data_IF_784192915657
#
_entry.id   IF_784192915657
#
_cell.length_a   1.000
_cell.length_b   1.000
_cell.length_c   1.000
_cell.angle_alpha   90.00
_cell.angle_beta   90.00
_cell.angle_gamma   90.00
#
_symmetry.space_group_name_H-M   'P 1'
#
loop_
_entity.id
_entity.type
_entity.pdbx_description
1 polymer ?
#
# COMPACT_ATOMS: atom_id res chain seq x y z
N UNK A 1 19.90 -12.16 -6.85
CA UNK A 1 19.28 -11.02 -6.78
C UNK A 1 20.02 -10.47 -8.08
N UNK A 2 19.36 -9.24 -9.02
CA UNK A 2 19.87 -8.64 -10.50
C UNK A 2 21.22 -8.03 -10.13
N UNK A 3 21.71 -7.89 -10.33
CA UNK A 3 23.73 -7.73 -10.85
C UNK A 3 23.73 -6.10 -10.71
N UNK A 4 22.70 -5.68 -11.26
CA UNK A 4 22.59 -3.91 -10.78
C UNK A 4 21.33 -3.61 -9.57
N UNK A 5 21.15 -4.26 -8.56
CA UNK A 5 20.53 -3.91 -7.82
C UNK A 5 21.71 -3.39 -6.26
N UNK A 6 21.51 -2.03 -5.98
CA UNK A 6 22.02 -1.74 -5.01
C UNK A 6 22.36 -2.15 -3.70
N UNK A 7 23.61 -2.94 -3.16
CA UNK A 7 24.16 -3.72 -2.08
C UNK A 7 22.85 -3.84 -0.63
N UNK A 8 22.91 -2.63 -0.16
CA UNK A 8 22.05 -2.05 0.51
C UNK A 8 20.42 -1.65 0.26
N UNK A 9 20.20 -3.18 -0.50
CA UNK A 9 18.52 -2.93 -0.95
C UNK A 9 17.83 -4.02 -0.34
N UNK A 10 16.75 -3.95 0.36
CA UNK A 10 16.20 -4.59 1.49
C UNK A 10 15.00 -4.51 0.67
N UNK A 11 14.42 -6.35 0.85
CA UNK A 11 13.42 -6.91 0.05
C UNK A 11 12.13 -7.35 0.60
N UNK A 12 10.76 -6.77 1.09
CA UNK A 12 10.13 -6.91 2.49
C UNK A 12 9.25 -8.07 1.24
N UNK A 13 8.66 -9.22 1.35
CA UNK A 13 7.70 -9.60 1.04
C UNK A 13 6.30 -9.45 2.03
N UNK A 14 5.25 -9.02 1.32
CA UNK A 14 3.78 -8.69 2.05
C UNK A 14 2.62 -9.21 0.88
N UNK A 15 2.06 -10.06 1.74
CA UNK A 15 0.80 -10.22 0.62
C UNK A 15 -0.27 -8.91 0.17
N UNK A 16 -0.41 -9.05 -1.28
CA UNK A 16 -0.51 -8.41 -2.23
C UNK A 16 -2.13 -7.37 -1.60
N UNK A 17 -2.60 -7.77 -0.59
CA UNK A 17 -3.94 -7.81 0.35
C UNK A 17 -3.50 -7.41 1.41
N UNK A 18 -2.81 -7.29 1.85
CA UNK A 18 -2.40 -6.75 3.54
C UNK A 18 -1.90 -4.99 3.53
N UNK A 19 -2.77 -4.73 3.27
CA UNK A 19 -2.49 -2.91 3.38
C UNK A 19 -2.25 -2.51 4.63
N UNK A 20 -2.38 -3.45 6.03
CA UNK A 20 -2.13 -2.54 7.15
C UNK A 20 -0.80 -3.25 7.36
N UNK A 21 0.07 -4.49 7.00
CA UNK A 21 1.41 -4.93 7.08
C UNK A 21 2.11 -3.93 6.84
N UNK A 22 1.85 -3.49 5.38
CA UNK A 22 2.74 -2.41 4.37
C UNK A 22 2.32 -1.06 5.13
N UNK A 23 1.35 -0.32 6.35
CA UNK A 23 1.34 0.65 6.68
C UNK A 23 2.34 0.67 7.98
N UNK A 24 1.95 -0.07 8.60
CA UNK A 24 2.93 -0.71 10.02
C UNK A 24 4.29 -0.52 9.65
N UNK A 25 4.60 -1.82 8.90
CA UNK A 25 6.22 -1.19 8.58
C UNK A 25 6.60 -0.06 8.21
N UNK A 26 5.99 0.89 7.09
CA UNK A 26 6.60 1.88 6.86
C UNK A 26 6.31 2.97 8.21
N UNK A 27 5.14 2.73 9.19
CA UNK A 27 5.24 3.86 10.04
C UNK A 27 6.68 3.25 11.21
N UNK A 28 6.95 2.33 10.91
CA UNK A 28 8.63 2.11 12.05
C UNK A 28 9.93 2.60 10.60
N UNK A 29 9.77 2.14 9.97
CA UNK A 29 10.88 2.72 9.04
C UNK A 29 10.87 4.40 9.35
N UNK A 30 9.45 5.10 9.34
CA UNK A 30 9.58 6.23 9.04
C UNK A 30 9.92 6.67 10.50
N UNK A 31 10.12 6.10 11.97
CA UNK A 31 10.43 6.80 12.67
C UNK A 31 12.25 6.87 12.45
N UNK A 32 13.35 6.98 11.68
CA UNK A 32 14.13 6.56 11.70
C UNK A 32 14.64 7.75 10.14
N UNK A 33 13.71 7.56 9.33
CA UNK A 33 14.22 8.06 8.15
C UNK A 33 12.88 8.90 7.15
N UNK A 34 12.97 9.88 6.40
CA UNK A 34 12.50 10.30 5.57
C UNK A 34 12.00 9.51 4.48
N UNK A 35 10.38 8.97 3.78
CA UNK A 35 10.51 8.09 2.82
C UNK A 35 9.44 8.64 1.54
N UNK A 36 10.17 8.20 0.87
CA UNK A 36 9.66 8.00 -1.00
C UNK A 36 9.33 7.14 -1.40
N UNK A 37 7.59 7.29 -0.85
CA UNK A 37 6.49 6.38 -1.35
C UNK A 37 6.59 6.17 -2.74
N UNK A 38 6.99 4.84 -3.41
CA UNK A 38 6.69 4.75 -4.56
C UNK A 38 5.86 4.09 -4.90
N UNK A 39 4.04 3.69 -5.25
CA UNK A 39 3.21 2.81 -4.96
C UNK A 39 3.32 1.69 -5.99
N UNK A 40 4.45 0.81 -6.48
CA UNK A 40 4.37 0.06 -7.21
C UNK A 40 3.99 -1.73 -6.86
N UNK A 41 2.79 -1.40 -7.29
CA UNK A 41 2.43 -2.95 -7.14
C UNK A 41 1.09 -2.93 -6.83
N UNK A 42 0.27 -3.68 -5.85
CA UNK A 42 -1.29 -4.08 -5.67
C UNK A 42 -1.63 -3.19 -5.67
N UNK A 43 -3.49 -2.60 -5.54
CA UNK A 43 -3.93 -1.90 -4.91
C UNK A 43 -3.81 -1.08 -3.42
N UNK A 44 -3.66 -2.26 -2.60
CA UNK A 44 -4.09 -2.35 -1.24
C UNK A 44 -2.59 -2.10 -0.40
N UNK A 45 -1.34 -1.77 -1.37
CA UNK A 45 0.16 -1.48 -1.08
C UNK A 45 0.10 -0.07 -0.94
N UNK A 46 -0.34 0.42 -2.04
CA UNK A 46 -0.92 1.66 -2.42
C UNK A 46 -1.91 2.91 -1.05
N UNK A 47 -2.62 1.63 -0.64
CA UNK A 47 -3.72 1.83 0.15
C UNK A 47 -2.71 2.42 1.46
N UNK A 48 -2.19 1.27 1.66
CA UNK A 48 -1.25 1.22 2.78
C UNK A 48 -0.18 2.40 3.23
N UNK A 49 0.81 2.51 1.70
CA UNK A 49 0.93 3.84 1.88
C UNK A 49 0.63 5.05 1.89
N UNK A 50 -0.55 5.10 1.75
CA UNK A 50 -1.23 6.54 1.92
C UNK A 50 -1.61 6.74 2.95
N UNK A 51 -2.05 5.66 3.87
CA UNK A 51 -2.39 5.58 5.19
C UNK A 51 -0.86 5.80 6.27
N UNK A 52 -0.06 5.13 6.00
CA UNK A 52 1.14 5.81 6.40
C UNK A 52 1.64 7.19 6.21
N UNK A 53 1.71 8.17 5.35
CA UNK A 53 1.94 9.08 4.54
C UNK A 53 0.91 10.05 5.50
N UNK A 54 -0.41 9.85 5.95
CA UNK A 54 -1.24 10.72 6.78
C UNK A 54 -0.54 10.59 8.18
N UNK A 55 0.17 9.31 8.65
CA UNK A 55 0.72 9.36 9.85
C UNK A 55 2.10 9.68 10.08
N UNK A 56 2.76 10.10 9.02
CA UNK A 56 3.92 10.44 9.50
C UNK A 56 4.51 11.69 9.32
N UNK A 57 3.10 12.69 9.22
CA UNK A 57 3.37 14.12 9.69
C UNK A 57 4.22 15.07 8.59
N UNK A 58 4.45 14.66 7.52
CA UNK A 58 5.63 15.48 6.91
C UNK A 58 6.81 14.83 6.65
N UNK A 59 7.04 13.65 7.54
CA UNK A 59 8.73 12.64 6.80
C UNK A 59 8.39 11.83 5.97
N UNK A 60 7.21 11.75 4.79
CA UNK A 60 7.00 11.12 3.67
C UNK A 60 6.40 12.04 2.87
N UNK A 61 7.01 11.28 1.59
CA UNK A 61 6.43 11.93 0.12
C UNK A 61 6.02 10.72 -0.23
N UNK A 62 4.71 10.71 -1.14
CA UNK A 62 4.02 9.83 -2.32
C UNK A 62 4.36 10.45 -3.28
N UNK A 63 5.09 9.54 -4.20
CA UNK A 63 5.37 9.92 -5.65
C UNK A 63 4.52 8.61 -6.66
N UNK A 64 3.43 9.38 -7.08
CA UNK A 64 1.97 8.81 -8.10
C UNK A 64 2.71 9.02 -9.15
N UNK A 65 2.81 8.07 -10.24
CA UNK A 65 2.61 8.31 -11.23
C UNK A 65 1.12 8.26 -11.91
N UNK A 66 0.44 9.32 -12.07
CA UNK A 66 -1.20 8.99 -12.81
C UNK A 66 -1.17 8.55 -14.38
N UNK A 67 -1.79 7.12 -14.13
CA UNK A 67 -1.97 6.77 -14.90
C UNK A 67 -3.05 7.46 -16.07
N UNK A 68 -2.36 7.12 -17.24
CA UNK A 68 -2.74 8.17 -18.78
C UNK A 68 -4.40 7.77 -19.15
N UNK A 69 -4.04 6.11 -19.25
CA UNK A 69 -5.10 5.23 -19.55
C UNK A 69 -5.88 4.40 -18.38
N UNK A 70 -7.01 3.99 -18.25
CA UNK A 70 -8.14 3.34 -17.30
C UNK A 70 -8.40 2.59 -18.04
N UNK A 71 -7.65 0.93 -17.33
CA UNK A 71 -8.82 0.13 -17.44
C UNK A 71 -9.77 -0.39 -16.96
N UNK A 72 -11.22 -0.09 -17.23
CA UNK A 72 -12.43 -0.55 -16.29
C UNK A 72 -12.43 -1.82 -15.65
N UNK A 73 -11.74 -2.83 -16.22
CA UNK A 73 -11.61 -4.12 -15.39
C UNK A 73 -10.41 -4.25 -14.29
N UNK A 74 -9.73 -3.46 -14.09
CA UNK A 74 -8.56 -3.34 -13.28
C UNK A 74 -8.84 -3.79 -11.76
N UNK A 75 -10.07 -3.68 -11.58
CA UNK A 75 -10.22 -4.46 -10.23
C UNK A 75 -10.39 -5.49 -9.96
N UNK A 76 -11.00 -6.32 -10.70
CA UNK A 76 -12.00 -7.72 -11.18
C UNK A 76 -11.00 -8.95 -9.87
N UNK A 77 -9.62 -8.63 -9.38
CA UNK A 77 -8.62 -9.60 -9.01
C UNK A 77 -8.86 -9.55 -7.39
N UNK A 78 -10.09 -9.34 -6.77
CA UNK A 78 -9.97 -9.48 -5.15
C UNK A 78 -9.72 -10.85 -4.76
N UNK A 79 -8.69 -11.33 -3.87
CA UNK A 79 -8.48 -12.51 -3.42
C UNK A 79 -9.33 -13.47 -2.96
N UNK A 80 -10.02 -14.40 -3.51
CA UNK A 80 -11.01 -15.26 -3.15
C UNK A 80 -11.08 -16.55 -2.67
N UNK A 81 -11.87 -16.64 -1.62
CA UNK A 81 -11.49 -18.26 -0.68
C UNK A 81 -11.91 -19.53 -1.37
N UNK A 82 -11.73 -20.59 -1.21
CA UNK A 82 -11.98 -21.87 -1.90
C UNK A 82 -13.66 -21.78 -2.46
N UNK A 83 -14.30 -21.48 -1.88
CA UNK A 83 -16.11 -21.36 -2.12
C UNK A 83 -16.36 -20.59 -3.09
N UNK A 84 -15.54 -19.58 -3.37
CA UNK A 84 -15.29 -18.26 -4.54
C UNK A 84 -16.00 -17.19 -4.26
N UNK A 85 -16.49 -16.90 -2.56
CA UNK A 85 -16.45 -15.18 -2.17
C UNK A 85 -15.18 -14.67 -2.02
N UNK A 86 -15.76 -13.28 -1.50
CA UNK A 86 -14.30 -12.65 -1.89
C UNK A 86 -13.95 -12.33 -0.75
N UNK A 87 -12.38 -13.12 -0.13
CA UNK A 87 -12.11 -13.08 0.74
C UNK A 87 -11.96 -11.70 2.11
N UNK A 88 -11.71 -10.73 1.34
CA UNK A 88 -11.81 -9.40 1.63
C UNK A 88 -12.91 -8.21 0.55
N UNK A 89 -13.95 -8.23 0.58
CA UNK A 89 -15.11 -7.25 0.03
C UNK A 89 -14.65 -6.24 0.01
N UNK A 90 -13.38 -5.14 1.24
CA UNK A 90 -13.31 -3.62 0.68
C UNK A 90 -12.57 -3.46 2.00
N UNK A 91 -12.22 -2.07 1.35
CA UNK A 91 -11.20 -1.33 2.71
C UNK A 91 -12.04 -0.05 3.04
N UNK A 92 -12.73 0.33 4.59
CA UNK A 92 -13.34 1.08 4.72
C UNK A 92 -12.35 2.16 5.72
N UNK A 93 -12.63 3.22 5.20
CA UNK A 93 -11.37 4.17 5.66
C UNK A 93 -12.29 5.03 6.37
N UNK A 94 -12.20 5.44 7.93
CA UNK A 94 -12.97 6.59 8.47
C UNK A 94 -12.19 8.01 7.95
N UNK A 95 -12.93 8.66 7.85
CA UNK A 95 -12.48 10.33 7.19
C UNK A 95 -12.64 10.80 7.99
N UNK A 96 -11.61 11.83 8.57
CA UNK A 96 -10.90 11.92 9.43
C UNK A 96 -10.97 11.32 11.01
N UNK A 97 -11.10 10.48 11.02
CA UNK A 97 -11.35 9.12 12.67
C UNK A 97 -12.42 8.92 12.68
N UNK A 98 -13.19 10.21 12.36
CA UNK A 98 -14.75 9.51 12.86
C UNK A 98 -15.30 8.23 12.15
N UNK A 99 -15.68 7.85 13.06
CA UNK A 99 -17.36 6.47 12.85
C UNK A 99 -18.70 7.69 12.40
N UNK A 100 -18.73 6.76 11.29
CA UNK A 100 -19.95 7.88 10.44
C UNK A 100 -21.10 6.30 10.81
N UNK A 101 -21.05 5.46 11.43
CA UNK A 101 -21.82 4.59 11.53
C UNK A 101 -21.67 3.90 13.28
#
# INVERSE_FOLDING_TARGET
MPEDMPRDTEIHRIDGMDAFEVCERLEVYGEDFDLNLVPLGPKPHALGMAMAYMKLGGRAEIIYAQPRAYVSNYSVGISRQENGHPDIVGYCLKWRGRQTF
#
